data_IF_327864179328
#
_entry.id   IF_327864179328
#
_cell.length_a   1.000
_cell.length_b   1.000
_cell.length_c   1.000
_cell.angle_alpha   90.00
_cell.angle_beta   90.00
_cell.angle_gamma   90.00
#
_symmetry.space_group_name_H-M   'P 1'
#
loop_
_entity.id
_entity.type
_entity.pdbx_description
1 polymer ?
#
# COMPACT_ATOMS: atom_id res chain seq x y z
N UNK A 1 -19.48 -28.65 20.14
CA UNK A 1 -20.35 -28.26 19.35
C UNK A 1 -19.54 -27.43 18.30
N UNK A 2 -19.31 -27.96 17.00
CA UNK A 2 -18.35 -27.60 16.26
C UNK A 2 -19.62 -26.20 15.45
N UNK A 3 -18.91 -25.32 15.69
CA UNK A 3 -19.57 -24.05 14.83
C UNK A 3 -19.63 -23.97 13.63
N UNK A 4 -19.02 -25.06 12.90
CA UNK A 4 -19.38 -24.96 11.11
C UNK A 4 -20.07 -26.40 10.70
N UNK A 5 -20.84 -25.96 9.88
CA UNK A 5 -21.90 -27.17 9.56
C UNK A 5 -20.67 -28.05 9.02
N UNK A 6 -20.99 -29.42 9.08
CA UNK A 6 -20.43 -30.74 8.79
C UNK A 6 -20.58 -30.94 6.79
N UNK A 7 -20.63 -29.39 6.03
CA UNK A 7 -20.07 -29.70 4.78
C UNK A 7 -18.70 -30.12 4.57
N UNK A 8 -18.78 -31.26 4.07
CA UNK A 8 -17.47 -32.20 3.39
C UNK A 8 -16.71 -31.36 3.30
N UNK A 9 -15.57 -32.43 3.17
CA UNK A 9 -14.29 -31.26 2.95
C UNK A 9 -14.40 -30.97 1.56
N UNK A 10 -13.82 -29.63 1.38
CA UNK A 10 -13.98 -29.05 -0.05
C UNK A 10 -12.93 -29.38 -0.42
N UNK A 11 -12.96 -30.04 -1.38
CA UNK A 11 -11.12 -30.34 -1.75
C UNK A 11 -10.46 -28.95 -2.86
N UNK A 12 -11.41 -28.25 -3.26
CA UNK A 12 -10.97 -26.47 -3.40
C UNK A 12 -11.89 -25.94 -2.71
N UNK A 13 -11.03 -24.57 -2.75
CA UNK A 13 -12.04 -23.16 -2.63
C UNK A 13 -11.13 -22.04 -3.35
N UNK A 14 -12.31 -21.19 -3.80
CA UNK A 14 -12.31 -20.13 -4.51
C UNK A 14 -11.68 -19.18 -3.51
N UNK A 15 -9.94 -18.84 -4.01
CA UNK A 15 -9.52 -17.74 -3.50
C UNK A 15 -8.99 -16.65 -4.18
N UNK A 16 -10.21 -16.32 -5.31
CA UNK A 16 -10.19 -14.97 -6.38
C UNK A 16 -10.76 -14.12 -5.45
N UNK A 17 -9.70 -13.04 -5.21
CA UNK A 17 -10.52 -11.33 -4.68
C UNK A 17 -10.77 -10.62 -6.23
N UNK A 18 -11.65 -10.28 -5.79
CA UNK A 18 -11.56 -8.71 -6.78
C UNK A 18 -11.65 -7.45 -5.96
N UNK A 19 -10.77 -6.35 -6.23
CA UNK A 19 -10.68 -5.61 -5.14
C UNK A 19 -10.98 -4.13 -6.05
N UNK A 20 -11.36 -3.25 -5.64
CA UNK A 20 -12.48 -2.20 -6.42
C UNK A 20 -13.62 -1.98 -7.12
N UNK A 21 -14.05 -3.46 -7.54
CA UNK A 21 -14.78 -3.82 -8.72
C UNK A 21 -16.51 -2.55 -8.08
N UNK A 22 -16.50 -2.32 -6.99
CA UNK A 22 -17.53 -0.92 -7.17
C UNK A 22 -17.01 0.34 -7.54
N UNK A 23 -16.52 0.94 -7.58
CA UNK A 23 -16.23 2.29 -7.73
C UNK A 23 -14.47 2.23 -8.84
N UNK A 24 -14.21 1.56 -8.74
CA UNK A 24 -12.77 1.44 -10.32
C UNK A 24 -13.36 1.10 -11.62
N UNK A 25 -13.05 1.98 -12.35
CA UNK A 25 -13.41 1.39 -13.69
C UNK A 25 -12.51 -0.39 -14.03
N UNK A 26 -11.05 0.33 -13.71
CA UNK A 26 -10.29 -1.14 -13.43
C UNK A 26 -10.07 -1.98 -12.21
N UNK A 27 -10.94 -2.51 -12.14
CA UNK A 27 -10.97 -2.73 -10.44
C UNK A 27 -9.10 -4.53 -10.62
N UNK A 28 -8.71 -4.48 -9.82
CA UNK A 28 -7.73 -5.68 -9.89
C UNK A 28 -7.84 -7.08 -9.24
N UNK A 29 -7.75 -8.20 -10.02
CA UNK A 29 -7.78 -9.24 -9.78
C UNK A 29 -6.66 -9.81 -9.06
N UNK A 30 -6.93 -10.51 -7.58
CA UNK A 30 -5.87 -11.55 -7.13
C UNK A 30 -6.27 -12.80 -7.17
N UNK A 31 -5.38 -14.18 -7.73
CA UNK A 31 -5.85 -15.09 -7.54
C UNK A 31 -5.42 -16.17 -5.99
N UNK A 32 -4.85 -15.44 -4.97
CA UNK A 32 -5.00 -15.84 -3.56
C UNK A 32 -5.71 -14.32 -2.61
N UNK A 33 -5.80 -14.31 -1.60
CA UNK A 33 -5.98 -13.61 -0.75
C UNK A 33 -5.05 -12.87 0.01
N UNK A 34 -4.01 -13.03 -0.27
CA UNK A 34 -2.58 -12.75 0.00
C UNK A 34 -1.85 -11.46 -0.46
N UNK A 35 -0.82 -10.68 -0.10
CA UNK A 35 -0.75 -9.22 -0.56
C UNK A 35 0.54 -9.09 0.08
N UNK A 36 1.14 -8.82 -0.57
CA UNK A 36 2.67 -9.00 0.07
C UNK A 36 2.58 -7.15 0.38
N UNK A 37 2.92 -6.84 1.39
CA UNK A 37 2.79 -5.65 1.91
C UNK A 37 4.27 -4.17 1.65
N UNK A 38 3.57 -3.05 1.42
CA UNK A 38 4.35 -1.91 1.29
C UNK A 38 5.77 -2.04 2.38
N UNK A 39 7.45 -2.27 1.36
CA UNK A 39 8.35 -2.10 2.30
C UNK A 39 9.32 -0.84 1.22
N UNK A 40 9.82 -0.22 1.75
CA UNK A 40 10.33 1.18 1.36
C UNK A 40 11.57 0.91 0.35
N UNK A 41 11.99 1.49 -0.31
CA UNK A 41 14.03 1.85 -1.04
C UNK A 41 14.33 2.29 0.18
N UNK A 42 15.27 1.84 0.45
CA UNK A 42 15.93 2.37 1.38
C UNK A 42 16.06 1.44 2.61
N UNK A 43 15.07 0.68 2.83
CA UNK A 43 15.21 -0.47 4.15
C UNK A 43 15.34 -1.67 2.79
N UNK A 44 14.72 -1.91 1.57
CA UNK A 44 15.10 -2.66 1.02
C UNK A 44 16.04 -2.16 -0.58
N UNK A 45 16.63 -3.08 -0.61
CA UNK A 45 17.70 -2.62 -2.26
C UNK A 45 16.56 -2.66 -3.62
N UNK A 46 16.61 -2.35 -4.30
CA UNK A 46 16.29 -2.76 -6.39
C UNK A 46 16.08 -4.08 -6.11
N UNK A 47 17.15 -5.00 -6.21
CA UNK A 47 16.87 -6.25 -6.44
C UNK A 47 16.37 -7.04 -5.45
N UNK A 48 15.70 -6.60 -3.90
CA UNK A 48 14.89 -7.35 -3.20
C UNK A 48 12.89 -6.77 -3.84
N UNK A 49 13.19 -5.10 -4.35
CA UNK A 49 11.73 -4.94 -4.69
C UNK A 49 11.89 -5.85 -5.93
N UNK A 50 12.78 -5.96 -6.87
CA UNK A 50 12.74 -6.84 -8.02
C UNK A 50 11.88 -7.52 -7.69
N UNK A 51 12.47 -8.84 -6.69
CA UNK A 51 12.30 -10.02 -6.72
C UNK A 51 10.77 -10.04 -5.77
N UNK A 52 10.16 -9.07 -4.78
CA UNK A 52 8.92 -9.37 -4.66
C UNK A 52 8.26 -8.93 -5.67
N UNK A 53 8.17 -8.09 -6.18
CA UNK A 53 7.34 -8.14 -7.31
C UNK A 53 7.29 -9.42 -8.34
N UNK A 54 8.32 -10.01 -9.40
CA UNK A 54 8.57 -11.13 -9.76
C UNK A 54 7.71 -12.49 -8.71
N UNK A 55 7.79 -12.55 -7.51
CA UNK A 55 7.36 -13.51 -6.22
C UNK A 55 5.70 -12.99 -6.53
N UNK A 56 5.27 -12.02 -6.59
CA UNK A 56 3.84 -11.53 -6.50
C UNK A 56 3.29 -11.74 -7.96
N UNK A 57 4.32 -11.73 -9.02
CA UNK A 57 3.17 -11.75 -10.26
C UNK A 57 3.09 -13.38 -10.53
N UNK A 58 4.05 -14.42 -10.32
CA UNK A 58 4.05 -15.39 -10.20
C UNK A 58 3.05 -15.89 -9.46
N UNK A 59 2.56 -15.91 -8.01
CA UNK A 59 1.60 -16.11 -7.40
C UNK A 59 -0.04 -15.18 -7.71
N UNK A 60 0.29 -14.49 -9.15
CA UNK A 60 -1.15 -14.07 -9.34
C UNK A 60 -1.87 -12.85 -8.31
N UNK A 61 -0.94 -12.45 -7.12
CA UNK A 61 -1.09 -11.39 -6.54
C UNK A 61 -0.49 -10.05 -6.56
N UNK A 62 -0.83 -8.95 -5.55
CA UNK A 62 -0.19 -7.60 -5.20
C UNK A 62 1.08 -7.49 -4.40
N UNK A 63 2.12 -6.28 -5.10
CA UNK A 63 3.33 -6.19 -4.11
C UNK A 63 2.56 -4.37 -3.89
N UNK A 64 3.24 -3.93 -3.05
CA UNK A 64 2.90 -2.33 -2.42
C UNK A 64 4.23 -2.40 -2.29
N UNK A 65 4.79 -0.58 -2.94
CA UNK A 65 5.67 0.84 -3.07
C UNK A 65 6.00 0.60 -1.75
N UNK A 66 5.47 0.85 -0.56
CA UNK A 66 6.11 1.30 0.50
C UNK A 66 6.74 3.27 0.68
N UNK A 67 7.09 3.51 1.42
CA UNK A 67 7.41 4.88 1.74
C UNK A 67 8.87 5.24 0.87
N UNK A 68 8.32 6.68 0.03
CA UNK A 68 9.53 6.75 -0.79
C UNK A 68 9.82 6.35 -2.42
N UNK A 69 7.97 6.11 -2.61
CA UNK A 69 7.87 6.38 -4.03
C UNK A 69 8.00 4.63 -4.87
N UNK A 70 7.76 4.72 -6.36
CA UNK A 70 7.84 3.52 -6.97
C UNK A 70 9.33 3.59 -7.66
N UNK A 71 9.90 2.08 -7.25
CA UNK A 71 10.78 2.26 -8.44
C UNK A 71 10.97 1.45 -9.81
N UNK A 72 11.47 1.67 -10.64
CA UNK A 72 11.13 1.44 -11.97
C UNK A 72 11.51 -0.43 -11.75
N UNK A 73 12.03 -1.14 -11.21
CA UNK A 73 12.55 -2.03 -11.18
C UNK A 73 11.08 -3.07 -10.61
N UNK A 74 11.09 -2.53 -9.57
CA UNK A 74 9.37 -2.79 -8.87
C UNK A 74 8.46 -2.98 -9.75
N UNK A 75 8.13 -1.80 -10.99
CA UNK A 75 6.93 -1.41 -11.53
C UNK A 75 6.94 -2.28 -12.66
N UNK A 76 8.37 -2.44 -13.16
CA UNK A 76 8.32 -3.65 -14.15
C UNK A 76 8.04 -5.00 -13.72
N UNK A 77 8.24 -5.43 -12.61
CA UNK A 77 8.43 -7.04 -12.41
C UNK A 77 7.23 -7.65 -11.97
N UNK A 78 6.29 -6.46 -11.39
CA UNK A 78 5.61 -6.51 -10.83
C UNK A 78 3.68 -6.50 -11.71
N UNK A 79 2.61 -7.42 -12.25
CA UNK A 79 1.88 -7.23 -12.76
C UNK A 79 0.77 -6.57 -11.89
N UNK A 80 0.76 -6.08 -10.83
CA UNK A 80 0.01 -6.09 -9.94
C UNK A 80 0.80 -4.80 -9.07
N UNK A 81 0.82 -3.91 -9.07
CA UNK A 81 1.70 -3.44 -7.88
C UNK A 81 0.78 -2.01 -7.60
N UNK A 82 0.94 -1.98 -6.17
CA UNK A 82 -0.03 -1.25 -5.35
C UNK A 82 0.65 0.22 -4.54
N UNK A 83 0.64 1.56 -4.90
CA UNK A 83 0.96 2.56 -4.75
C UNK A 83 0.63 2.75 -3.12
N UNK A 84 1.58 2.77 -2.31
CA UNK A 84 1.71 3.27 -0.82
C UNK A 84 1.01 4.78 -0.71
N UNK A 85 0.58 5.29 -0.86
CA UNK A 85 0.02 6.84 -0.03
C UNK A 85 -0.10 7.15 1.35
N UNK A 86 1.65 7.89 1.56
CA UNK A 86 1.96 7.52 3.14
C UNK A 86 1.81 9.35 3.37
N UNK A 87 1.55 9.43 4.48
CA UNK A 87 1.90 10.68 5.52
C UNK A 87 3.32 11.66 4.88
N UNK A 88 4.77 10.75 4.79
CA UNK A 88 5.66 11.47 4.47
C UNK A 88 5.70 12.28 2.76
N UNK A 89 4.60 11.74 2.20
CA UNK A 89 4.72 11.89 0.80
C UNK A 89 5.98 11.92 0.05
N UNK A 90 7.30 11.03 0.55
CA UNK A 90 8.24 11.05 -0.08
C UNK A 90 8.18 10.87 -1.61
N UNK A 91 9.01 11.32 -2.47
CA UNK A 91 8.90 11.13 -3.87
C UNK A 91 7.25 11.07 -4.13
N UNK A 92 6.29 11.05 -4.09
CA UNK A 92 5.05 10.81 -4.33
C UNK A 92 4.95 11.90 -5.71
N UNK A 93 4.36 11.17 -6.94
CA UNK A 93 4.16 12.06 -7.85
C UNK A 93 2.66 11.62 -8.48
N UNK A 94 1.72 12.42 -9.15
CA UNK A 94 0.59 12.17 -9.68
C UNK A 94 0.92 10.88 -10.95
N UNK A 95 2.25 11.04 -12.01
CA UNK A 95 2.64 10.03 -12.81
C UNK A 95 2.81 8.53 -11.95
N UNK A 96 3.22 8.73 -10.94
CA UNK A 96 3.22 7.20 -10.08
C UNK A 96 1.97 6.90 -9.82
N UNK A 97 1.21 7.50 -9.43
CA UNK A 97 -0.24 7.36 -8.91
C UNK A 97 -0.93 6.58 -10.47
N UNK A 98 -0.97 7.36 -11.18
CA UNK A 98 -1.42 6.79 -12.67
C UNK A 98 -0.65 5.31 -12.87
N UNK A 99 0.84 5.17 -12.82
CA UNK A 99 1.10 4.07 -13.38
C UNK A 99 1.25 2.80 -12.07
N UNK A 100 0.50 3.34 -11.14
CA UNK A 100 0.13 1.65 -9.58
C UNK A 100 -1.04 1.45 -10.54
N UNK A 101 -1.65 0.24 -10.49
CA UNK A 101 -2.67 -0.61 -10.64
C UNK A 101 -3.48 -0.31 -9.22
N UNK A 102 -3.31 0.15 -8.00
CA UNK A 102 -4.33 0.76 -7.21
C UNK A 102 -3.52 1.73 -6.28
N UNK A 103 -4.53 2.08 -5.17
CA UNK A 103 -3.60 3.18 -4.32
C UNK A 103 -4.00 2.36 -2.65
N UNK A 104 -3.09 2.37 -1.78
CA UNK A 104 -3.19 2.22 -0.47
C UNK A 104 -2.92 3.59 0.50
N UNK A 105 -4.09 4.43 1.01
CA UNK A 105 -4.00 5.12 1.92
C UNK A 105 -3.52 5.00 3.57
N UNK A 106 -2.62 5.26 3.66
CA UNK A 106 -2.23 4.86 5.03
C UNK A 106 -2.55 5.54 6.05
N UNK A 107 -3.13 5.19 6.63
CA UNK A 107 -3.65 6.04 8.04
C UNK A 107 -2.67 5.55 9.18
N UNK A 108 -2.39 3.94 9.35
CA UNK A 108 -1.94 3.63 10.54
C UNK A 108 -1.50 2.36 10.15
N UNK A 109 -0.78 1.17 10.80
CA UNK A 109 0.10 0.11 11.18
C UNK A 109 0.11 -0.49 12.43
N UNK A 110 -0.11 -2.04 12.32
CA UNK A 110 -0.17 -2.18 13.88
C UNK A 110 1.65 -2.27 14.34
N UNK A 111 2.28 -2.31 13.43
CA UNK A 111 3.73 -2.69 14.17
C UNK A 111 4.27 -0.90 14.63
N UNK A 112 3.89 -0.41 14.01
CA UNK A 112 4.13 0.94 14.49
C UNK A 112 3.05 2.26 14.54
N UNK A 113 2.71 1.92 15.71
CA UNK A 113 1.27 2.49 15.74
C UNK A 113 1.19 4.02 16.03
N UNK A 114 0.80 5.22 15.72
CA UNK A 114 1.17 6.63 15.49
C UNK A 114 2.71 6.73 15.40
N UNK A 115 3.69 6.46 14.80
CA UNK A 115 5.03 6.31 14.23
C UNK A 115 4.97 6.46 13.10
N UNK A 116 6.09 7.43 12.27
CA UNK A 116 6.44 7.31 11.18
C UNK A 116 7.50 6.74 11.00
N UNK A 117 8.22 6.10 9.76
CA UNK A 117 9.62 5.33 9.57
C UNK A 117 10.36 6.05 9.85
N UNK A 118 12.04 5.62 10.03
CA UNK A 118 12.83 6.09 10.29
C UNK A 118 13.36 6.00 9.32
N UNK A 119 14.55 6.46 8.42
CA UNK A 119 15.66 6.05 8.13
C UNK A 119 16.98 6.79 8.14
N UNK A 120 17.96 6.25 8.76
CA UNK A 120 19.35 7.05 8.80
C UNK A 120 20.12 7.49 7.89
N UNK A 121 20.95 8.65 8.34
CA UNK A 121 21.39 9.25 6.99
C UNK A 121 22.55 8.34 6.00
N UNK A 122 23.12 7.56 6.79
CA UNK A 122 24.22 6.16 6.60
C UNK A 122 24.03 5.35 5.40
N UNK A 123 22.21 5.59 5.98
CA UNK A 123 21.03 4.31 4.18
C UNK A 123 20.81 5.65 3.60
N UNK A 124 21.00 6.95 3.49
CA UNK A 124 20.38 7.48 2.45
C UNK A 124 21.27 7.84 1.48
N UNK A 125 21.58 6.82 0.77
CA UNK A 125 22.56 7.25 -0.54
C UNK A 125 21.82 7.82 -1.71
N UNK A 126 22.84 8.72 -2.59
CA UNK A 126 21.98 9.64 -3.47
C UNK A 126 20.70 9.36 -3.92
N UNK A 127 20.51 7.58 -4.59
CA UNK A 127 19.54 7.37 -5.65
C UNK A 127 18.33 7.17 -4.10
N UNK A 128 18.43 7.12 -2.93
CA UNK A 128 17.21 7.11 -1.95
C UNK A 128 16.94 8.65 -1.90
N UNK A 129 17.70 9.75 -1.96
CA UNK A 129 17.81 10.91 -1.80
C UNK A 129 17.22 11.33 -2.79
N UNK A 130 17.04 10.71 -4.18
CA UNK A 130 17.01 11.57 -5.54
C UNK A 130 15.37 11.27 -5.25
N UNK A 131 15.11 9.56 -4.72
CA UNK A 131 13.74 9.33 -5.19
C UNK A 131 13.03 9.99 -4.47
N UNK A 132 13.37 10.26 -3.00
CA UNK A 132 12.45 10.78 -2.00
C UNK A 132 11.97 12.38 -2.28
N UNK A 133 13.36 12.70 -3.00
CA UNK A 133 13.39 14.36 -3.09
C UNK A 133 13.79 15.04 -1.55
N UNK A 134 15.03 13.94 -1.14
CA UNK A 134 15.51 14.97 0.24
C UNK A 134 16.74 14.45 0.08
N UNK A 135 17.89 15.52 0.75
CA UNK A 135 18.83 15.32 0.71
C UNK A 135 19.76 14.54 1.22
N UNK A 136 20.84 13.88 0.49
CA UNK A 136 21.23 12.57 0.95
C UNK A 136 22.17 12.78 2.38
N UNK A 137 22.76 11.67 2.62
CA UNK A 137 23.30 12.09 4.12
C UNK A 137 22.71 12.24 5.67
N UNK A 138 21.37 12.53 5.46
CA UNK A 138 20.54 13.50 6.70
C UNK A 138 19.66 12.14 7.12
N UNK A 139 19.60 12.07 8.44
CA UNK A 139 18.30 11.07 9.05
C UNK A 139 17.20 11.62 8.07
N UNK A 140 16.05 10.54 7.77
CA UNK A 140 14.85 11.03 7.21
C UNK A 140 13.91 10.10 8.40
N UNK A 141 12.59 11.26 9.07
CA UNK A 141 11.77 10.64 9.65
C UNK A 141 10.44 11.34 8.90
N UNK A 142 9.63 10.04 8.87
CA UNK A 142 8.32 10.49 8.29
C UNK A 142 7.76 11.00 9.25
N UNK A 143 6.30 11.62 8.45
CA UNK A 143 5.26 12.47 9.39
C UNK A 143 4.36 11.31 9.95
N UNK A 144 4.24 11.63 11.01
CA UNK A 144 3.02 10.70 11.76
C UNK A 144 1.47 10.97 11.70
N UNK A 145 1.24 12.05 10.75
CA UNK A 145 -0.07 12.08 10.14
C UNK A 145 0.21 12.88 8.76
N UNK A 146 -0.80 12.70 8.08
CA UNK A 146 -1.11 13.33 6.84
C UNK A 146 -1.33 14.81 6.72
N UNK A 147 -0.57 15.88 5.70
CA UNK A 147 -0.49 17.13 6.03
C UNK A 147 -1.86 17.66 5.29
N UNK A 148 -3.00 17.24 4.98
CA UNK A 148 -3.84 17.60 4.12
C UNK A 148 -5.05 17.16 4.65
N UNK A 149 -5.07 16.69 5.41
CA UNK A 149 -6.41 15.94 5.95
C UNK A 149 -6.16 15.57 7.63
N UNK A 150 -7.42 16.07 8.37
CA UNK A 150 -7.43 15.65 9.64
C UNK A 150 -8.65 14.72 10.43
N UNK A 151 -9.83 14.55 9.46
CA UNK A 151 -11.02 14.41 9.90
C UNK A 151 -11.31 13.07 9.06
N UNK A 152 -12.70 12.22 9.02
CA UNK A 152 -13.27 11.50 7.92
C UNK A 152 -13.52 12.29 6.45
N UNK A 153 -14.31 13.78 7.19
CA UNK A 153 -14.57 14.33 6.23
C UNK A 153 -13.61 14.95 5.02
N UNK A 154 -12.51 15.24 5.34
CA UNK A 154 -11.05 15.52 4.90
C UNK A 154 -10.69 14.33 3.91
N UNK A 155 -10.69 13.09 4.43
CA UNK A 155 -10.49 11.73 3.97
C UNK A 155 -11.00 11.81 2.96
N UNK A 156 -12.17 11.75 2.85
CA UNK A 156 -13.52 11.66 1.53
C UNK A 156 -13.02 12.71 0.54
N UNK A 157 -12.62 13.80 0.68
CA UNK A 157 -12.30 14.77 -0.28
C UNK A 157 -10.84 14.17 -0.90
N UNK A 158 -10.05 13.89 0.27
CA UNK A 158 -8.70 13.25 -0.25
C UNK A 158 -8.87 12.10 -1.06
N UNK A 159 -10.13 11.64 -1.03
CA UNK A 159 -9.96 9.82 -1.65
C UNK A 159 -10.78 10.45 -3.02
N UNK A 160 -11.74 11.62 -3.07
CA UNK A 160 -12.00 12.27 -4.41
C UNK A 160 -10.84 12.80 -5.42
N UNK A 161 -9.86 13.25 -4.75
CA UNK A 161 -9.11 13.86 -5.55
C UNK A 161 -7.96 12.71 -5.77
N UNK A 162 -8.03 11.83 -5.20
CA UNK A 162 -7.09 10.64 -5.41
C UNK A 162 -7.68 9.94 -7.08
N UNK A 163 -8.70 9.89 -7.03
CA UNK A 163 -10.25 8.96 -7.72
C UNK A 163 -9.53 10.49 -9.51
N UNK A 164 -9.51 11.17 -8.89
CA UNK A 164 -9.63 12.71 -10.26
C UNK A 164 -8.16 12.27 -10.78
N UNK A 165 -7.27 12.60 -10.21
CA UNK A 165 -5.93 12.18 -10.65
C UNK A 165 -5.60 10.77 -11.30
N UNK A 166 -6.90 9.30 -11.06
CA UNK A 166 -6.33 8.51 -11.48
C UNK A 166 -7.56 8.28 -12.80
N UNK A 167 -8.20 9.64 -13.23
CA UNK A 167 -9.27 9.06 -13.49
C UNK A 167 -10.24 8.26 -13.70
N UNK A 168 -10.67 8.22 -12.27
CA UNK A 168 -11.41 7.02 -11.59
C UNK A 168 -11.43 5.21 -12.13
N UNK A 169 -10.11 5.27 -12.70
CA UNK A 169 -9.16 4.15 -13.09
C UNK A 169 -9.84 2.80 -11.91
N UNK A 170 -8.42 3.62 -10.79
CA UNK A 170 -7.67 2.75 -9.43
C UNK A 170 -8.15 2.64 -8.45
N UNK A 171 -8.83 1.04 -8.19
CA UNK A 171 -9.02 1.08 -6.70
C UNK A 171 -8.28 1.91 -5.53
N UNK A 172 -9.05 2.41 -4.60
CA UNK A 172 -8.65 3.13 -3.93
C UNK A 172 -9.00 2.42 -2.25
N UNK A 173 -7.84 1.90 -1.31
CA UNK A 173 -8.56 1.85 -0.24
C UNK A 173 -7.73 1.78 1.29
N UNK A 174 -7.83 2.11 2.38
CA UNK A 174 -7.57 2.60 3.04
C UNK A 174 -6.99 1.35 4.21
N UNK A 175 -5.77 1.85 4.65
CA UNK A 175 -4.89 0.85 5.57
C UNK A 175 -5.48 1.56 6.90
N UNK A 176 -5.37 0.65 7.91
CA UNK A 176 -5.94 1.18 8.96
C UNK A 176 -5.56 0.10 10.01
N UNK A 177 -4.50 0.65 11.57
CA UNK A 177 -4.20 -0.51 12.20
C UNK A 177 -5.10 -0.41 13.77
N UNK A 178 -4.72 -1.37 14.27
CA UNK A 178 -5.08 -1.04 15.89
C UNK A 178 -6.77 -1.10 15.80
N UNK A 179 -7.51 -1.91 15.01
CA UNK A 179 -8.90 -1.73 14.88
C UNK A 179 -9.30 -2.09 16.27
N UNK A 180 -8.91 -3.58 16.83
CA UNK A 180 -9.71 -3.86 17.86
C UNK A 180 -9.87 -3.07 19.27
N UNK A 181 -8.92 -2.41 19.33
CA UNK A 181 -8.79 -1.10 20.52
C UNK A 181 -9.15 0.01 19.91
N UNK A 182 -9.87 0.25 19.04
CA UNK A 182 -9.85 2.10 18.70
C UNK A 182 -11.34 1.95 17.53
N UNK A 183 -11.81 1.11 17.54
CA UNK A 183 -12.92 1.07 16.62
C UNK A 183 -13.68 -0.39 17.24
N UNK A 184 -14.78 -0.03 17.54
CA UNK A 184 -15.96 -1.37 17.88
C UNK A 184 -16.24 -1.63 16.29
N UNK A 185 -15.89 -3.08 15.66
CA UNK A 185 -16.36 -3.80 15.08
C UNK A 185 -17.87 -4.76 15.34
N UNK A 186 -18.29 -4.56 14.38
CA UNK A 186 -19.84 -5.02 14.39
C UNK A 186 -19.80 -6.66 14.41
N UNK A 187 -18.83 -7.18 14.64
CA UNK A 187 -17.97 -8.49 15.22
C UNK A 187 -18.24 -8.10 16.83
N UNK A 188 -18.08 -6.95 17.54
CA UNK A 188 -17.67 -7.04 18.79
C UNK A 188 -18.82 -6.66 19.58
N UNK A 189 -19.88 -6.77 18.62
CA UNK A 189 -21.70 -6.41 19.34
C UNK A 189 -22.55 -7.81 19.61
#
# INVERSE_FOLDING_TARGET
MSRYPLEGYRERCDTNVTIGARFASQPIELAIPITIAGMSFGALGANAKRALGLGATAMGTSTTTGDGGMTPEEREASKTLVYQYLPSRYGMTPDQLRQADAIEVVVGQGAKPGGGGMLLGQKITDRVAAMRTLPAGIDQRSACRHPDWTGPDDLEIKIQELREITNWEKPIYVKVGCLLYTSPSPRDA
#
